data_IF_043601056344
#
_entry.id   IF_043601056344
#
_cell.length_a   1.000
_cell.length_b   1.000
_cell.length_c   1.000
_cell.angle_alpha   90.00
_cell.angle_beta   90.00
_cell.angle_gamma   90.00
#
_symmetry.space_group_name_H-M   'P 1'
#
loop_
_entity.id
_entity.type
_entity.pdbx_description
1 polymer ?
#
# COMPACT_ATOMS: atom_id res chain seq x y z
N UNK A 1 -25.73 0.53 -13.98
CA UNK A 1 -25.32 1.02 -12.10
C UNK A 1 -23.64 1.22 -12.31
N UNK A 2 -23.08 2.66 -12.35
CA UNK A 2 -21.59 2.71 -12.77
C UNK A 2 -20.81 1.93 -11.36
N UNK A 3 -20.20 1.25 -11.65
CA UNK A 3 -18.93 1.13 -10.57
C UNK A 3 -18.15 1.69 -10.12
N UNK A 4 -18.63 2.51 -9.17
CA UNK A 4 -17.69 3.42 -8.56
C UNK A 4 -16.31 1.95 -7.82
N UNK A 5 -15.59 1.96 -9.02
CA UNK A 5 -14.65 1.23 -9.17
C UNK A 5 -13.49 1.95 -8.43
N UNK A 6 -13.80 2.78 -7.41
CA UNK A 6 -12.63 3.13 -6.13
C UNK A 6 -11.87 2.46 -5.99
N UNK A 7 -10.58 1.48 -5.96
CA UNK A 7 -9.93 0.79 -5.38
C UNK A 7 -9.95 0.74 -3.75
N UNK A 8 -11.06 -0.29 -3.04
CA UNK A 8 -11.05 -0.64 -2.06
C UNK A 8 -9.73 -0.69 -1.12
N UNK A 9 -8.75 -0.93 -1.73
CA UNK A 9 -7.06 -0.89 -1.34
C UNK A 9 -6.42 0.37 -2.18
N UNK A 10 -6.65 1.87 -1.63
CA UNK A 10 -5.10 2.65 -2.08
C UNK A 10 -3.89 2.43 -0.97
N UNK A 11 -3.07 2.93 -2.02
CA UNK A 11 -1.55 2.22 -1.57
C UNK A 11 -0.64 3.55 -2.74
N UNK A 12 -0.04 4.17 -1.04
CA UNK A 12 0.48 5.21 -0.87
C UNK A 12 2.35 4.69 -1.13
N UNK A 13 3.42 4.96 -1.70
CA UNK A 13 4.57 4.78 -1.32
C UNK A 13 5.36 6.04 -0.80
N UNK A 14 5.53 6.49 0.32
CA UNK A 14 6.45 7.31 0.81
C UNK A 14 7.89 6.89 1.19
N UNK A 15 8.72 7.98 0.98
CA UNK A 15 10.40 8.02 1.21
C UNK A 15 10.13 8.46 2.30
N UNK A 16 10.52 8.22 3.34
CA UNK A 16 10.68 8.49 5.24
C UNK A 16 12.16 9.06 5.34
N UNK A 17 12.22 10.31 6.52
CA UNK A 17 12.82 11.37 6.83
C UNK A 17 14.58 10.00 7.16
N UNK A 18 14.35 8.73 7.27
CA UNK A 18 15.39 8.22 7.12
C UNK A 18 16.12 7.78 6.38
N UNK A 19 15.45 7.96 4.84
CA UNK A 19 16.01 8.03 3.96
C UNK A 19 15.61 6.74 2.99
N UNK A 20 14.79 5.71 4.03
CA UNK A 20 14.29 4.47 3.26
C UNK A 20 12.44 4.44 3.16
N UNK A 21 12.40 3.79 2.31
CA UNK A 21 11.11 4.10 1.85
C UNK A 21 9.99 3.01 2.38
N UNK A 22 8.67 3.31 2.69
CA UNK A 22 7.63 2.86 2.96
C UNK A 22 5.89 2.27 2.43
N UNK A 23 5.15 1.71 2.56
CA UNK A 23 3.94 2.12 1.77
C UNK A 23 2.85 2.14 2.71
N UNK A 24 1.97 3.34 2.56
CA UNK A 24 1.06 3.20 3.30
C UNK A 24 -0.47 2.33 2.65
N UNK A 25 -0.98 1.57 3.42
CA UNK A 25 -2.31 1.03 2.80
C UNK A 25 -3.45 1.43 3.56
N UNK A 26 -4.36 1.89 2.52
CA UNK A 26 -5.79 2.31 3.05
C UNK A 26 -6.54 1.38 2.51
N UNK A 27 -7.26 0.66 3.05
CA UNK A 27 -8.36 -0.77 2.93
C UNK A 27 -10.01 -0.04 3.51
N UNK A 28 -11.02 -0.18 2.31
CA UNK A 28 -12.12 -0.12 3.00
C UNK A 28 -12.01 0.84 4.23
N UNK A 29 -11.49 1.95 4.09
CA UNK A 29 -11.72 3.54 4.97
C UNK A 29 -10.70 3.47 6.36
N UNK A 30 -9.78 1.71 6.50
CA UNK A 30 -9.11 1.89 7.79
C UNK A 30 -7.78 2.28 7.04
N UNK A 31 -7.10 2.83 7.74
CA UNK A 31 -5.05 3.38 7.17
C UNK A 31 -4.52 2.58 7.77
N UNK A 32 -3.78 1.56 7.26
CA UNK A 32 -3.27 1.05 7.76
C UNK A 32 -1.73 1.84 8.08
N UNK A 33 -1.11 1.32 9.20
CA UNK A 33 0.57 2.61 9.23
C UNK A 33 1.30 1.98 8.24
N UNK A 34 2.06 2.89 8.10
CA UNK A 34 3.37 2.48 7.21
C UNK A 34 3.62 1.47 7.41
N UNK A 35 4.10 0.72 6.35
CA UNK A 35 4.40 -0.81 6.70
C UNK A 35 5.91 -0.67 6.02
N UNK A 36 7.21 -1.42 6.55
CA UNK A 36 8.12 -1.46 5.85
C UNK A 36 9.26 -0.34 5.95
N UNK A 37 10.70 -0.65 5.57
CA UNK A 37 11.81 -0.01 5.54
C UNK A 37 12.53 -0.40 4.77
N UNK A 38 12.24 -0.37 3.29
CA UNK A 38 12.73 -0.71 2.20
C UNK A 38 14.26 0.11 1.64
N UNK A 39 15.15 -0.47 1.55
CA UNK A 39 16.33 -0.02 1.03
C UNK A 39 15.79 0.86 -0.25
N UNK A 40 14.93 0.42 -1.20
CA UNK A 40 14.43 1.67 -2.45
C UNK A 40 13.03 1.32 -2.87
N UNK A 41 12.63 2.16 -3.38
CA UNK A 41 11.49 2.23 -4.02
C UNK A 41 10.82 1.40 -4.61
N UNK A 42 11.76 0.92 -5.41
CA UNK A 42 10.97 -0.48 -6.16
C UNK A 42 10.89 -1.97 -5.31
N UNK A 43 11.49 -1.81 -4.02
CA UNK A 43 11.46 -2.82 -3.20
C UNK A 43 9.82 -2.40 -2.27
N UNK A 44 9.76 -0.92 -1.88
CA UNK A 44 8.37 -0.58 -1.24
C UNK A 44 7.38 -1.17 -2.40
N UNK A 45 7.65 -0.48 -3.42
CA UNK A 45 6.53 -1.18 -4.36
C UNK A 45 6.03 -2.60 -4.50
N UNK A 46 6.81 -3.28 -5.05
CA UNK A 46 6.32 -4.58 -4.72
C UNK A 46 6.07 -5.16 -3.63
N UNK A 47 6.38 -4.55 -2.42
CA UNK A 47 5.46 -5.72 -1.22
C UNK A 47 4.02 -4.46 -1.04
N UNK A 48 3.94 -3.17 -1.34
CA UNK A 48 2.60 -2.70 -1.82
C UNK A 48 2.16 -3.85 -2.59
N UNK A 49 2.12 -3.99 -3.52
CA UNK A 49 1.68 -4.68 -4.68
C UNK A 49 1.10 -6.31 -4.47
N UNK A 50 1.84 -6.88 -3.47
CA UNK A 50 2.51 -7.91 -2.82
C UNK A 50 0.91 -7.75 -1.63
N UNK A 51 1.18 -6.57 -0.64
CA UNK A 51 -0.04 -6.21 0.48
C UNK A 51 -1.25 -6.20 -0.25
N UNK A 52 -1.45 -5.37 -1.37
CA UNK A 52 -2.35 -5.05 -2.75
C UNK A 52 -3.33 -6.65 -2.67
N UNK A 53 -2.77 -6.98 -3.96
CA UNK A 53 -3.02 -9.11 -3.78
C UNK A 53 -3.43 -9.57 -2.44
N UNK A 54 -3.24 -9.74 -1.35
CA UNK A 54 -3.24 -10.36 -0.27
C UNK A 54 -4.56 -9.57 0.51
N UNK A 55 -5.17 -8.39 0.51
CA UNK A 55 -6.28 -7.94 0.56
C UNK A 55 -7.29 -8.07 -0.42
N UNK A 56 -7.16 -8.09 -1.64
CA UNK A 56 -8.07 -8.44 -2.58
C UNK A 56 -8.23 -10.24 -2.40
N UNK A 57 -7.38 -11.04 -1.50
CA UNK A 57 -7.63 -12.25 -2.23
C UNK A 57 -8.54 -12.65 -0.89
N UNK A 58 -8.48 -11.94 0.50
CA UNK A 58 -8.86 -11.85 1.74
C UNK A 58 -10.69 -11.18 1.68
N UNK A 59 -10.94 -10.29 1.01
CA UNK A 59 -12.10 -9.72 1.06
C UNK A 59 -13.26 -9.94 0.35
#
# INVERSE_FOLDING_TARGET
>A
MSADNKPDATIKVEKRLNGRWAFVLTYRGVTYPAQGQFGSQVEAQAAAHAARKLLQKNG
#
